data_IF_623900196376
#
_entry.id   IF_623900196376
#
_cell.length_a   1.000
_cell.length_b   1.000
_cell.length_c   1.000
_cell.angle_alpha   90.00
_cell.angle_beta   90.00
_cell.angle_gamma   90.00
#
_symmetry.space_group_name_H-M   'P 1'
#
loop_
_entity.id
_entity.type
_entity.pdbx_description
1 polymer ?
#
# COMPACT_ATOMS: atom_id res chain seq x y z
N UNK A 1 11.95 -23.38 -13.62
CA UNK A 1 12.53 -22.93 -12.63
C UNK A 1 11.85 -22.12 -11.48
N UNK A 2 12.09 -21.81 -10.31
CA UNK A 2 11.90 -21.15 -9.24
C UNK A 2 11.41 -20.17 -9.43
N UNK A 3 10.37 -19.33 -9.19
CA UNK A 3 9.64 -18.19 -9.03
C UNK A 3 9.33 -17.45 -8.09
N UNK A 4 9.56 -16.37 -7.35
CA UNK A 4 9.17 -15.65 -6.73
C UNK A 4 8.94 -14.02 -6.92
N UNK A 5 7.58 -13.73 -6.60
CA UNK A 5 6.63 -12.98 -6.86
C UNK A 5 6.42 -11.96 -5.95
N UNK A 6 6.65 -10.92 -5.54
CA UNK A 6 6.77 -9.32 -4.63
C UNK A 6 5.70 -8.41 -5.59
N UNK A 7 4.99 -7.66 -4.57
CA UNK A 7 4.38 -6.51 -5.15
C UNK A 7 5.15 -5.29 -3.75
N UNK A 8 4.15 -4.11 -3.67
CA UNK A 8 4.39 -3.15 -3.36
C UNK A 8 5.44 -2.93 -2.68
N UNK A 9 6.64 -3.05 -3.30
CA UNK A 9 7.82 -2.41 -3.36
C UNK A 9 7.60 -0.80 -2.51
N UNK A 10 7.53 -0.21 -3.55
CA UNK A 10 7.36 1.42 -3.27
C UNK A 10 8.91 1.91 -3.06
N UNK A 11 9.74 1.31 -4.10
CA UNK A 11 11.24 1.96 -4.04
C UNK A 11 11.06 3.30 -4.19
N UNK A 12 11.54 3.93 -3.35
CA UNK A 12 11.80 6.20 -3.46
C UNK A 12 13.13 5.98 -3.58
N UNK A 13 12.92 7.43 -3.29
CA UNK A 13 14.21 8.45 -3.57
C UNK A 13 15.07 8.69 -2.18
N UNK A 14 14.40 7.99 -0.79
CA UNK A 14 15.13 8.31 0.50
C UNK A 14 14.81 9.56 0.91
N UNK A 15 13.56 10.09 0.26
CA UNK A 15 12.93 11.57 1.42
C UNK A 15 12.50 11.55 2.21
N UNK A 16 12.11 12.08 3.00
CA UNK A 16 10.57 12.48 3.76
C UNK A 16 9.23 11.36 3.79
N UNK A 17 9.23 11.24 2.35
CA UNK A 17 7.99 10.25 1.85
C UNK A 17 8.27 8.96 1.74
N UNK A 18 9.74 8.43 1.88
CA UNK A 18 10.01 6.86 1.77
C UNK A 18 9.21 5.90 2.47
N UNK A 19 8.57 5.04 2.35
CA UNK A 19 7.99 4.08 2.81
C UNK A 19 8.46 2.92 2.83
N UNK A 20 9.99 2.72 1.95
CA UNK A 20 10.29 1.16 1.70
C UNK A 20 11.05 0.77 3.42
N UNK A 21 10.23 -0.34 3.59
CA UNK A 21 11.52 -0.97 4.48
C UNK A 21 11.95 -2.11 4.23
N UNK A 22 12.20 -2.56 3.15
CA UNK A 22 13.51 -3.51 2.99
C UNK A 22 14.48 -3.51 2.95
N UNK A 23 14.72 -2.32 3.09
CA UNK A 23 16.74 -2.28 3.01
C UNK A 23 17.20 -3.09 2.85
N UNK A 24 18.16 -3.49 3.64
CA UNK A 24 19.14 -5.11 3.22
C UNK A 24 18.26 -6.16 2.82
N UNK A 25 17.08 -6.13 3.44
CA UNK A 25 16.54 -7.61 3.61
C UNK A 25 16.01 -8.10 1.94
N UNK A 26 15.25 -6.91 1.03
CA UNK A 26 15.23 -7.26 0.03
C UNK A 26 16.36 -7.96 -1.13
N UNK A 27 17.50 -7.13 -1.26
CA UNK A 27 19.00 -7.68 -1.71
C UNK A 27 19.14 -9.09 -1.32
N UNK A 28 19.20 -9.32 0.20
CA UNK A 28 19.63 -10.31 0.61
C UNK A 28 18.65 -11.74 0.15
N UNK A 29 17.11 -11.68 0.33
CA UNK A 29 16.16 -12.38 -0.53
C UNK A 29 16.45 -12.94 -1.69
N UNK A 30 16.48 -11.71 -2.48
CA UNK A 30 17.09 -11.89 -3.99
C UNK A 30 18.23 -12.42 -4.05
N UNK A 31 19.18 -12.52 -3.81
CA UNK A 31 20.13 -13.20 -3.35
C UNK A 31 20.17 -14.67 -3.18
N UNK A 32 19.35 -14.75 -2.16
CA UNK A 32 19.04 -16.22 -1.70
C UNK A 32 18.62 -17.31 -2.68
N UNK A 33 17.32 -16.58 -3.33
CA UNK A 33 16.52 -16.92 -4.29
C UNK A 33 17.63 -17.40 -5.74
N UNK A 34 17.96 -16.46 -5.76
CA UNK A 34 19.13 -16.67 -7.06
C UNK A 34 20.34 -17.52 -6.55
N UNK A 35 20.53 -18.06 -5.58
CA UNK A 35 21.63 -19.00 -5.64
C UNK A 35 21.80 -20.06 -7.08
N UNK A 36 20.52 -20.55 -7.69
CA UNK A 36 20.51 -21.25 -8.94
C UNK A 36 19.60 -19.43 -9.37
N UNK A 37 19.71 -20.05 -11.28
CA UNK A 37 18.74 -19.35 -12.35
C UNK A 37 17.50 -19.39 -11.30
N UNK A 38 16.62 -17.92 -11.45
CA UNK A 38 15.26 -18.08 -10.73
C UNK A 38 14.46 -16.69 -11.58
N UNK A 39 13.48 -16.82 -11.53
CA UNK A 39 12.47 -15.55 -12.11
C UNK A 39 11.72 -14.88 -11.21
N UNK A 40 12.21 -13.81 -11.10
CA UNK A 40 11.83 -12.25 -9.48
C UNK A 40 10.45 -11.79 -10.47
N UNK A 41 9.15 -11.45 -10.45
CA UNK A 41 7.89 -11.01 -10.56
C UNK A 41 7.87 -10.11 -9.96
N UNK A 42 8.50 -8.49 -9.97
CA UNK A 42 7.53 -7.22 -9.62
C UNK A 42 6.03 -7.17 -9.50
N UNK A 43 5.34 -7.65 -8.92
CA UNK A 43 3.61 -7.80 -9.37
C UNK A 43 3.20 -6.02 -9.30
N UNK A 44 3.40 -4.91 -9.21
CA UNK A 44 2.76 -3.69 -9.36
C UNK A 44 3.45 -3.19 -8.29
N UNK A 45 3.42 -1.95 -8.48
CA UNK A 45 4.33 -0.75 -7.27
C UNK A 45 5.51 -1.28 -6.95
N UNK A 46 6.50 -1.41 -8.13
CA UNK A 46 7.95 -1.76 -7.46
C UNK A 46 8.45 -0.49 -7.08
N UNK A 47 8.31 0.93 -7.79
CA UNK A 47 8.83 2.06 -7.60
C UNK A 47 7.46 3.05 -7.42
N UNK A 48 7.97 4.03 -6.72
CA UNK A 48 7.54 4.80 -6.39
C UNK A 48 7.67 6.35 -7.11
N UNK A 49 6.95 6.95 -8.12
CA UNK A 49 6.88 8.18 -8.65
C UNK A 49 5.82 8.78 -7.78
N UNK A 50 4.97 8.74 -6.86
CA UNK A 50 4.18 9.77 -5.65
C UNK A 50 4.82 10.04 -4.65
N UNK A 51 5.90 9.39 -4.57
CA UNK A 51 6.19 10.08 -2.95
C UNK A 51 7.52 11.15 -3.45
N UNK A 52 6.78 12.36 -3.96
CA UNK A 52 6.61 13.57 -3.80
C UNK A 52 5.68 14.95 -4.52
N UNK A 53 5.90 16.02 -4.06
CA UNK A 53 4.95 17.35 -4.24
C UNK A 53 4.82 17.68 -6.48
N UNK A 54 5.52 17.20 -6.83
CA UNK A 54 5.39 17.45 -8.43
C UNK A 54 3.66 17.25 -8.56
N UNK A 55 3.51 17.76 -10.07
CA UNK A 55 2.50 17.78 -10.21
C UNK A 55 2.08 16.53 -10.61
N UNK A 56 0.79 16.11 -10.92
CA UNK A 56 0.07 14.84 -11.60
C UNK A 56 0.11 15.04 -13.23
N UNK A 57 1.46 14.96 -13.13
CA UNK A 57 1.10 14.85 -15.01
C UNK A 57 2.47 14.23 -15.67
N UNK A 58 1.99 13.23 -16.32
CA UNK A 58 3.18 12.32 -17.00
C UNK A 58 4.08 12.88 -17.94
N UNK A 59 4.96 13.67 -18.11
CA UNK A 59 5.85 14.37 -18.70
C UNK A 59 7.31 13.42 -18.26
N UNK A 60 7.04 13.09 -19.20
CA UNK A 60 9.06 12.27 -19.95
C UNK A 60 10.14 12.98 -19.22
N UNK A 61 10.26 14.51 -19.12
CA UNK A 61 11.51 14.46 -18.25
C UNK A 61 11.26 14.94 -17.04
N UNK A 62 10.44 15.14 -16.55
CA UNK A 62 10.53 14.90 -15.14
C UNK A 62 10.04 13.51 -14.44
N UNK A 63 9.60 12.54 -15.40
CA UNK A 63 9.51 10.22 -15.06
C UNK A 63 11.25 10.74 -15.07
N UNK A 64 11.59 11.31 -15.46
CA UNK A 64 13.55 10.47 -15.63
C UNK A 64 13.99 11.49 -15.14
N UNK A 65 13.78 12.14 -14.31
CA UNK A 65 14.65 13.10 -13.34
C UNK A 65 14.23 12.38 -11.98
N UNK A 66 12.65 12.05 -11.95
CA UNK A 66 12.34 11.32 -10.58
C UNK A 66 13.62 9.86 -10.67
N UNK A 67 13.24 9.48 -11.92
CA UNK A 67 13.85 8.07 -12.04
C UNK A 67 15.24 7.85 -11.38
N UNK A 68 15.83 8.83 -11.62
CA UNK A 68 17.42 9.19 -11.89
C UNK A 68 17.74 9.41 -10.03
N UNK A 69 16.74 10.18 -9.23
CA UNK A 69 16.86 10.66 -7.70
C UNK A 69 16.16 8.93 -6.56
N UNK A 70 15.64 8.59 -7.59
CA UNK A 70 15.19 6.81 -6.83
C UNK A 70 16.63 6.35 -7.11
N UNK A 71 16.83 5.83 -8.40
CA UNK A 71 17.90 4.77 -8.69
C UNK A 71 19.50 5.29 -8.02
N UNK A 72 19.66 7.04 -7.66
CA UNK A 72 20.29 6.86 -6.69
C UNK A 72 20.10 6.82 -5.31
N UNK A 73 18.84 6.83 -5.08
CA UNK A 73 18.63 6.70 -3.18
C UNK A 73 19.35 5.01 -2.72
N UNK A 74 20.03 5.44 -1.62
CA UNK A 74 21.12 3.99 -1.69
C UNK A 74 20.36 3.41 -1.29
N UNK A 75 19.12 2.63 -0.94
CA UNK A 75 18.31 1.34 -0.52
C UNK A 75 17.59 0.93 -1.83
N UNK A 76 17.75 2.04 -2.86
CA UNK A 76 16.55 1.94 -3.88
C UNK A 76 18.18 0.42 -5.09
N UNK A 77 18.67 2.10 -5.10
CA UNK A 77 19.99 1.69 -5.48
C UNK A 77 20.46 -0.18 -5.47
N UNK A 78 21.04 -0.15 -3.63
CA UNK A 78 21.31 -1.89 -3.60
C UNK A 78 19.98 -2.98 -4.55
N UNK A 79 18.85 -2.59 -4.06
CA UNK A 79 17.78 -3.54 -4.73
C UNK A 79 18.11 -3.29 -6.48
N UNK A 80 17.99 -2.51 -7.10
CA UNK A 80 18.37 -2.22 -8.45
C UNK A 80 19.26 -3.53 -8.60
N UNK A 81 20.80 -3.05 -7.95
CA UNK A 81 22.19 -4.27 -8.30
C UNK A 81 21.60 -5.51 -8.23
N UNK A 82 20.89 -5.68 -7.01
CA UNK A 82 20.47 -7.27 -6.51
C UNK A 82 19.53 -7.82 -8.05
N UNK A 83 18.67 -7.10 -8.53
CA UNK A 83 18.13 -7.20 -9.60
C UNK A 83 19.30 -7.71 -10.66
N UNK A 84 20.16 -6.69 -10.76
CA UNK A 84 21.47 -6.99 -11.51
C UNK A 84 22.01 -8.67 -11.56
N UNK A 85 22.37 -8.70 -10.34
CA UNK A 85 22.83 -10.04 -10.27
C UNK A 85 21.98 -10.80 -10.13
N UNK A 86 20.64 -11.07 -9.83
CA UNK A 86 19.85 -12.30 -10.80
C UNK A 86 19.79 -12.67 -12.17
N UNK A 87 19.69 -10.99 -12.72
CA UNK A 87 19.97 -11.23 -14.16
C UNK A 87 21.06 -12.06 -14.41
N UNK A 88 22.34 -11.27 -14.28
CA UNK A 88 23.77 -12.18 -14.45
C UNK A 88 23.74 -13.50 -13.84
N UNK A 89 23.21 -13.97 -12.78
CA UNK A 89 23.25 -15.63 -12.89
C UNK A 89 22.46 -16.14 -13.57
N UNK A 90 21.32 -15.35 -14.39
CA UNK A 90 21.16 -16.30 -15.72
C UNK A 90 19.73 -16.27 -15.35
N UNK A 91 19.11 -15.68 -14.48
CA UNK A 91 17.71 -15.58 -13.70
C UNK A 91 17.20 -14.26 -14.97
N UNK A 92 15.67 -13.85 -14.31
CA UNK A 92 14.70 -12.84 -15.18
C UNK A 92 14.72 -12.66 -13.87
N UNK A 93 14.09 -10.87 -14.40
CA UNK A 93 13.53 -10.01 -13.71
C UNK A 93 12.10 -9.04 -14.25
N UNK A 94 10.82 -9.19 -14.15
CA UNK A 94 10.19 -8.82 -14.97
C UNK A 94 9.57 -7.53 -14.35
N UNK A 95 9.80 -6.79 -14.06
CA UNK A 95 9.03 -5.40 -13.19
C UNK A 95 6.95 -5.19 -14.19
N UNK A 96 5.91 -5.21 -13.66
CA UNK A 96 4.82 -4.89 -14.01
C UNK A 96 4.23 -4.14 -13.00
N UNK A 97 3.91 -2.83 -14.32
CA UNK A 97 3.24 -1.83 -13.56
C UNK A 97 2.54 -1.28 -12.57
N UNK A 98 1.74 -1.10 -11.90
CA UNK A 98 0.69 -0.90 -10.73
C UNK A 98 0.54 0.94 -10.64
N UNK A 99 0.17 1.13 -9.94
CA UNK A 99 -1.15 2.61 -9.89
C UNK A 99 0.04 3.46 -9.47
N UNK A 100 1.09 3.29 -8.64
CA UNK A 100 2.41 4.06 -8.05
C UNK A 100 3.36 4.18 -8.94
N UNK A 101 3.78 3.73 -10.16
CA UNK A 101 4.56 3.63 -11.07
C UNK A 101 4.29 3.50 -12.75
N UNK A 102 3.12 4.29 -13.06
CA UNK A 102 2.87 4.61 -14.51
C UNK A 102 3.65 5.42 -15.22
N UNK A 103 4.82 5.72 -14.47
CA UNK A 103 6.07 6.34 -15.44
C UNK A 103 7.04 5.42 -16.12
N UNK A 104 7.06 3.96 -15.32
CA UNK A 104 7.68 2.91 -15.79
C UNK A 104 6.67 2.51 -17.65
N UNK A 105 6.03 2.94 -18.14
CA UNK A 105 5.69 3.09 -19.23
C UNK A 105 6.56 4.03 -20.36
N UNK A 106 7.44 5.18 -19.79
CA UNK A 106 8.15 6.07 -20.51
C UNK A 106 9.83 5.27 -20.86
N UNK A 107 10.80 4.96 -21.81
CA UNK A 107 10.72 4.28 -22.27
C UNK A 107 12.41 4.41 -21.53
N UNK A 108 12.23 6.27 -21.45
CA UNK A 108 14.09 6.47 -20.89
C UNK A 108 13.99 6.83 -19.53
N UNK A 109 12.69 6.18 -18.95
CA UNK A 109 12.74 5.94 -17.18
C UNK A 109 13.20 4.16 -17.25
N UNK A 110 12.93 3.05 -18.23
CA UNK A 110 13.34 1.81 -17.90
C UNK A 110 14.41 1.83 -18.40
N UNK A 111 15.64 2.73 -19.62
CA UNK A 111 16.79 2.88 -19.71
C UNK A 111 17.26 2.98 -18.25
N UNK A 112 17.17 4.20 -17.58
CA UNK A 112 18.16 4.68 -16.46
C UNK A 112 17.68 3.73 -15.32
N UNK A 113 16.82 3.07 -14.89
CA UNK A 113 16.71 1.69 -14.12
C UNK A 113 17.81 0.52 -13.99
N UNK A 114 17.81 0.27 -15.51
CA UNK A 114 18.73 -0.81 -16.42
C UNK A 114 20.37 -0.37 -15.79
N UNK A 115 20.50 1.19 -16.32
CA UNK A 115 21.90 1.53 -16.10
C UNK A 115 21.81 1.65 -14.36
N UNK A 116 21.09 1.42 -13.56
CA UNK A 116 21.22 1.74 -12.22
C UNK A 116 21.29 -0.05 -11.52
N UNK A 117 21.62 -1.10 -12.28
CA UNK A 117 21.64 -2.34 -11.77
C UNK A 117 23.50 -2.73 -12.09
N UNK A 118 23.75 -2.12 -12.14
CA UNK A 118 25.61 -2.21 -12.35
C UNK A 118 25.75 -3.52 -13.37
N UNK A 119 25.09 -3.62 -14.01
CA UNK A 119 25.72 -5.05 -14.56
C UNK A 119 25.70 -4.28 -16.47
N UNK A 120 26.69 -4.94 -17.04
CA UNK A 120 26.66 -4.90 -18.95
C UNK A 120 25.35 -4.65 -19.48
N UNK A 121 25.30 -3.83 -20.07
CA UNK A 121 24.17 -3.79 -21.07
C UNK A 121 23.10 -4.61 -21.64
N UNK A 122 24.31 -5.98 -22.09
CA UNK A 122 23.80 -7.38 -22.60
C UNK A 122 22.74 -8.01 -21.17
N UNK A 123 23.13 -7.98 -20.13
CA UNK A 123 22.46 -8.49 -18.71
C UNK A 123 21.29 -7.23 -18.53
N UNK A 124 21.84 -6.27 -18.45
CA UNK A 124 20.73 -5.40 -18.03
C UNK A 124 19.44 -5.26 -18.95
N UNK A 125 19.80 -4.90 -19.94
CA UNK A 125 18.58 -5.78 -21.33
C UNK A 125 17.37 -6.65 -20.93
N UNK A 126 18.08 -7.69 -20.17
CA UNK A 126 17.11 -8.55 -20.15
C UNK A 126 15.72 -8.41 -18.90
N UNK A 127 16.35 -7.35 -17.78
CA UNK A 127 15.20 -6.82 -17.39
C UNK A 127 13.49 -6.49 -18.33
N UNK A 128 12.60 -6.90 -18.14
CA UNK A 128 11.79 -6.58 -18.48
C UNK A 128 10.36 -6.05 -18.04
N UNK A 129 9.72 -4.88 -18.69
CA UNK A 129 8.73 -4.04 -18.18
C UNK A 129 7.21 -4.56 -19.02
N UNK A 130 6.16 -4.66 -17.91
CA UNK A 130 5.28 -5.30 -18.62
C UNK A 130 3.89 -4.09 -18.10
N UNK A 131 3.00 -3.72 -18.51
CA UNK A 131 1.65 -3.01 -18.31
C UNK A 131 0.84 -4.03 -17.50
N UNK A 132 0.17 -3.49 -16.31
CA UNK A 132 -0.21 -4.26 -16.56
C UNK A 132 -2.28 -4.40 -16.46
N UNK A 133 -2.29 -3.80 -17.67
CA UNK A 133 -3.76 -3.82 -18.45
C UNK A 133 -4.51 -5.71 -18.93
N UNK A 134 -3.16 -6.24 -18.60
CA UNK A 134 -3.82 -7.64 -18.63
C UNK A 134 -2.97 -8.71 -17.43
N UNK A 135 -3.62 -9.91 -17.15
CA UNK A 135 -3.02 -10.62 -15.86
C UNK A 135 -2.12 -11.38 -16.82
N UNK A 136 -0.90 -11.50 -16.30
CA UNK A 136 0.23 -12.78 -16.82
C UNK A 136 -0.33 -14.21 -16.51
N UNK A 137 -0.18 -15.08 -17.22
CA UNK A 137 -0.06 -16.35 -16.35
C UNK A 137 1.12 -17.02 -16.81
N UNK A 138 1.66 -17.72 -15.30
CA UNK A 138 2.58 -18.30 -14.96
C UNK A 138 2.69 -20.09 -15.41
N UNK A 139 3.43 -20.37 -16.44
CA UNK A 139 3.39 -21.61 -16.20
C UNK A 139 4.49 -22.25 -15.17
N UNK A 140 4.34 -23.20 -14.45
CA UNK A 140 5.19 -23.81 -13.05
C UNK A 140 5.27 -25.11 -13.05
N UNK A 141 5.57 -25.92 -14.38
CA UNK A 141 5.53 -27.57 -13.76
C UNK A 141 4.01 -28.18 -14.80
N UNK A 142 3.45 -26.84 -15.27
CA UNK A 142 2.11 -27.62 -16.14
C UNK A 142 0.78 -26.49 -15.53
N UNK A 143 0.80 -26.35 -13.70
CA UNK A 143 0.31 -25.46 -13.14
C UNK A 143 0.21 -23.75 -13.82
N UNK A 144 -1.10 -23.64 -13.62
CA UNK A 144 -1.37 -22.51 -14.11
C UNK A 144 -1.72 -21.22 -13.49
N UNK A 145 -0.71 -20.12 -13.06
CA UNK A 145 -1.02 -19.36 -11.76
C UNK A 145 -0.80 -18.00 -12.42
N UNK A 146 -2.12 -17.96 -12.29
CA UNK A 146 -2.41 -16.21 -12.37
C UNK A 146 -1.91 -15.24 -11.54
N UNK A 147 -1.17 -13.84 -12.66
CA UNK A 147 -0.49 -12.55 -11.58
C UNK A 147 -1.03 -11.69 -12.01
N UNK A 148 -1.28 -10.93 -11.17
CA UNK A 148 -2.00 -9.33 -11.48
C UNK A 148 -2.18 -8.48 -10.14
N UNK A 149 -1.39 -7.11 -10.14
CA UNK A 149 -1.69 -5.83 -9.27
C UNK A 149 -2.54 -6.17 -8.39
N UNK A 150 -4.03 -5.96 -8.79
CA UNK A 150 -5.29 -6.32 -8.29
C UNK A 150 -6.28 -4.93 -7.96
N UNK A 151 -5.29 -3.62 -8.64
CA UNK A 151 -6.24 -2.45 -9.03
C UNK A 151 -7.49 -2.16 -9.86
N UNK A 152 -7.52 -3.34 -10.54
CA UNK A 152 -8.46 -3.81 -12.05
C UNK A 152 -9.87 -3.17 -11.71
N UNK A 153 -9.98 -3.41 -10.14
CA UNK A 153 -11.31 -3.73 -9.15
C UNK A 153 -11.52 -2.81 -8.13
N UNK A 154 -10.60 -2.11 -8.15
CA UNK A 154 -10.49 -0.74 -7.45
C UNK A 154 -10.59 0.64 -8.11
N UNK A 155 -11.98 1.06 -7.93
CA UNK A 155 -12.26 2.49 -8.98
C UNK A 155 -11.58 3.37 -8.82
N UNK A 156 -10.73 3.66 -7.48
CA UNK A 156 -9.91 4.67 -7.00
C UNK A 156 -8.49 4.23 -7.61
N UNK A 157 -8.33 3.07 -7.45
CA UNK A 157 -6.66 3.07 -8.15
C UNK A 157 -6.33 2.76 -9.31
N UNK A 158 -7.64 2.30 -10.28
CA UNK A 158 -7.50 1.49 -11.47
C UNK A 158 -6.90 2.60 -12.41
N UNK A 159 -5.33 2.28 -13.37
CA UNK A 159 -5.31 2.95 -14.35
C UNK A 159 -5.74 2.41 -15.20
N UNK A 160 -6.07 3.90 -16.51
CA UNK A 160 -6.31 3.62 -17.91
C UNK A 160 -5.39 3.79 -18.14
N UNK A 161 -4.69 1.88 -18.33
CA UNK A 161 -3.19 1.51 -19.31
C UNK A 161 -3.51 1.84 -20.70
N UNK A 162 -4.79 1.87 -21.59
CA UNK A 162 -5.26 2.43 -22.66
C UNK A 162 -4.58 3.62 -22.95
N UNK A 163 -4.60 4.81 -22.35
CA UNK A 163 -4.23 6.04 -22.38
C UNK A 163 -2.71 6.02 -22.66
N UNK A 164 -1.91 5.45 -21.81
CA UNK A 164 -0.41 5.52 -21.23
C UNK A 164 0.13 5.47 -22.59
N UNK A 165 -0.19 5.14 -24.01
CA UNK A 165 0.22 4.75 -25.28
C UNK A 165 0.38 6.52 -25.75
N UNK A 166 -0.57 7.17 -24.91
CA UNK A 166 -1.07 9.09 -24.85
C UNK A 166 -0.55 9.76 -23.90
N UNK A 167 0.95 9.50 -23.39
CA UNK A 167 1.63 10.30 -22.19
C UNK A 167 0.49 11.53 -21.93
N UNK A 168 0.53 12.74 -22.94
CA UNK A 168 -0.17 13.87 -22.98
C UNK A 168 -2.11 13.80 -22.44
N UNK A 169 -2.75 12.60 -22.26
CA UNK A 169 -3.92 12.59 -22.18
C UNK A 169 -3.92 11.67 -20.90
N UNK A 170 -3.00 11.25 -20.11
CA UNK A 170 -2.93 10.13 -19.30
C UNK A 170 -3.79 11.31 -17.88
N UNK A 171 -4.47 10.76 -17.28
CA UNK A 171 -4.78 10.70 -15.76
C UNK A 171 -4.38 9.81 -14.97
N UNK A 172 -3.66 10.47 -13.87
CA UNK A 172 -3.16 9.60 -12.68
C UNK A 172 -4.98 8.95 -12.12
N UNK A 173 -4.90 7.70 -11.08
CA UNK A 173 -6.21 7.18 -10.89
C UNK A 173 -6.64 8.44 -9.73
N UNK A 174 -7.97 8.66 -8.61
CA UNK A 174 -8.31 9.39 -7.99
C UNK A 174 -7.38 9.19 -6.72
N UNK A 175 -6.96 7.47 -6.20
CA UNK A 175 -5.66 7.60 -5.48
C UNK A 175 -4.63 8.33 -4.98
N UNK A 176 -4.17 8.75 -6.37
CA UNK A 176 -2.44 9.08 -6.77
C UNK A 176 -2.74 10.55 -6.52
N UNK A 177 -3.94 11.05 -6.98
CA UNK A 177 -4.61 12.32 -6.88
C UNK A 177 -4.65 12.93 -5.28
N UNK A 178 -5.17 11.97 -4.07
CA UNK A 178 -5.41 12.02 -2.78
C UNK A 178 -4.18 12.08 -2.02
N UNK A 179 -2.91 11.04 -2.68
CA UNK A 179 -1.78 11.12 -2.25
C UNK A 179 -0.88 12.23 -2.42
N UNK A 180 -0.80 12.82 -3.43
CA UNK A 180 -0.14 14.11 -3.82
C UNK A 180 -0.64 15.26 -3.66
N UNK A 181 -2.01 15.44 -3.51
CA UNK A 181 -2.42 16.64 -2.93
C UNK A 181 -2.65 17.17 -1.52
N UNK A 182 -3.43 15.88 -0.99
CA UNK A 182 -3.67 15.75 0.70
C UNK A 182 -2.68 15.42 1.00
N UNK A 183 -2.07 13.90 0.58
CA UNK A 183 -1.76 12.77 2.00
C UNK A 183 0.18 13.60 2.48
N UNK A 184 0.88 14.01 0.51
CA UNK A 184 2.37 14.38 1.02
C UNK A 184 2.35 15.96 1.81
N UNK A 185 1.66 16.41 1.35
CA UNK A 185 1.89 18.21 1.77
C UNK A 185 1.59 17.84 3.19
N UNK A 186 0.50 17.06 3.95
CA UNK A 186 0.35 16.50 5.04
C UNK A 186 1.93 16.39 6.15
N UNK A 187 2.23 15.32 5.41
CA UNK A 187 3.39 14.43 6.09
C UNK A 187 4.69 15.56 5.74
N UNK A 188 4.82 16.13 5.00
CA UNK A 188 5.91 17.19 5.09
C UNK A 188 5.79 18.54 5.49
N UNK A 189 4.59 19.33 5.25
CA UNK A 189 4.66 20.22 6.08
C UNK A 189 4.54 20.09 7.26
N UNK A 190 3.52 19.42 8.20
CA UNK A 190 3.59 19.17 9.50
C UNK A 190 4.28 17.86 9.57
N UNK A 191 5.08 16.99 9.57
CA UNK A 191 5.90 15.91 10.14
C UNK A 191 5.14 14.66 10.22
N UNK A 192 3.68 14.60 9.70
CA UNK A 192 3.06 13.75 9.93
C UNK A 192 2.93 12.35 9.25
N UNK A 193 4.11 12.16 9.26
CA UNK A 193 4.70 10.88 8.49
C UNK A 193 3.85 9.53 8.70
N UNK A 194 2.92 9.28 9.51
CA UNK A 194 2.37 8.00 10.02
C UNK A 194 1.17 7.71 9.07
N UNK A 195 0.75 9.20 8.41
CA UNK A 195 -0.69 9.38 7.20
C UNK A 195 -0.37 8.64 6.41
N UNK A 196 0.93 8.62 6.29
CA UNK A 196 0.63 7.37 5.04
C UNK A 196 1.32 5.95 5.10
N UNK A 197 1.18 5.62 7.19
CA UNK A 197 2.07 4.03 7.10
C UNK A 197 0.48 3.69 8.14
N UNK A 198 -0.37 4.29 8.15
CA UNK A 198 -1.49 3.76 8.74
C UNK A 198 -2.84 3.04 7.55
N UNK A 199 -2.59 1.85 7.37
CA UNK A 199 -3.43 1.08 6.73
C UNK A 199 -4.10 0.26 7.63
N UNK A 200 -5.34 -0.20 6.80
CA UNK A 200 -5.77 -0.06 5.65
C UNK A 200 -7.44 0.89 5.77
N UNK A 201 -7.17 1.79 7.08
CA UNK A 201 -8.27 2.56 7.50
C UNK A 201 -7.47 4.14 7.01
N UNK A 202 -7.96 4.44 5.83
CA UNK A 202 -8.06 6.27 5.43
C UNK A 202 -8.71 7.27 6.25
N UNK A 203 -9.90 6.28 6.59
CA UNK A 203 -10.59 7.09 7.69
C UNK A 203 -10.40 7.32 9.05
N UNK A 204 -10.22 6.06 9.40
CA UNK A 204 -8.47 6.32 11.07
C UNK A 204 -7.38 6.78 10.99
N UNK A 205 -6.92 7.31 9.98
CA UNK A 205 -6.13 7.45 9.31
C UNK A 205 -6.30 9.44 9.43
N UNK A 206 -7.11 9.51 8.92
CA UNK A 206 -8.01 11.11 8.87
C UNK A 206 -8.01 11.19 10.19
N UNK A 207 -8.89 10.56 10.81
CA UNK A 207 -9.41 10.92 12.35
C UNK A 207 -7.79 11.24 13.05
N UNK A 208 -7.28 9.82 13.21
CA UNK A 208 -5.69 10.36 13.66
C UNK A 208 -5.05 11.93 13.57
N UNK A 209 -5.05 11.63 12.35
CA UNK A 209 -4.40 13.13 11.51
C UNK A 209 -5.47 14.80 12.14
N UNK A 210 -6.90 13.96 12.38
CA UNK A 210 -7.70 15.20 12.83
C UNK A 210 -7.30 15.49 14.60
N UNK A 211 -7.17 14.38 15.19
CA UNK A 211 -6.62 13.95 16.84
C UNK A 211 -5.49 14.56 17.04
N UNK A 212 -4.10 14.67 15.98
CA UNK A 212 -3.12 15.05 16.28
C UNK A 212 -2.96 16.79 15.87
N UNK A 213 -3.49 17.14 14.46
CA UNK A 213 -3.69 18.32 13.88
C UNK A 213 -5.09 19.42 13.33
N UNK A 214 -5.80 19.22 14.47
CA UNK A 214 -7.18 19.56 14.18
C UNK A 214 -7.14 21.01 12.62
N UNK A 215 -6.80 22.06 13.01
CA UNK A 215 -6.30 23.03 12.78
C UNK A 215 -5.73 23.01 11.09
N UNK A 216 -4.57 22.26 11.01
CA UNK A 216 -4.06 21.90 9.96
C UNK A 216 -4.53 20.92 8.82
N UNK A 217 -5.39 20.20 9.17
CA UNK A 217 -6.70 19.12 8.42
C UNK A 217 -7.58 20.19 8.37
N UNK A 218 -8.13 20.91 8.92
CA UNK A 218 -9.16 21.67 8.15
C UNK A 218 -8.63 22.97 7.13
N UNK A 219 -7.33 23.73 7.36
CA UNK A 219 -6.84 24.60 6.82
C UNK A 219 -6.73 23.54 4.87
N UNK A 220 -5.94 22.40 5.40
CA UNK A 220 -5.84 21.32 4.29
C UNK A 220 -7.29 21.04 3.68
N UNK A 221 -8.37 20.84 4.12
CA UNK A 221 -9.52 20.66 3.30
C UNK A 221 -10.40 21.85 3.10
N UNK A 222 -9.94 23.04 3.51
CA UNK A 222 -9.91 24.24 3.14
C UNK A 222 -9.36 24.91 1.53
N UNK A 223 -8.56 24.46 1.54
CA UNK A 223 -7.12 25.04 0.86
C UNK A 223 -6.97 23.96 -0.93
N UNK A 224 -7.16 22.63 -0.02
CA UNK A 224 -7.22 21.52 -0.69
C UNK A 224 -8.75 21.11 -1.41
N UNK A 225 -8.76 22.19 -2.41
CA UNK A 225 -10.59 22.68 -3.26
C UNK A 225 -11.50 21.51 -2.44
N UNK A 226 -12.34 22.30 -1.91
CA UNK A 226 -13.76 21.29 -1.47
C UNK A 226 -14.24 20.23 -2.60
N UNK A 227 -13.92 20.78 -3.99
CA UNK A 227 -13.95 19.38 -4.97
C UNK A 227 -13.61 18.69 -4.49
N UNK A 228 -11.94 17.56 -4.41
CA UNK A 228 -11.48 16.66 -3.52
C UNK A 228 -12.11 16.25 -2.28
N UNK A 229 -12.53 16.59 -1.88
CA UNK A 229 -13.00 16.57 -0.52
C UNK A 229 -14.04 16.09 -0.70
N UNK A 230 -15.09 16.88 -1.82
CA UNK A 230 -16.01 16.67 -1.96
C UNK A 230 -16.22 15.53 -3.19
N UNK A 231 -15.17 14.88 -3.86
CA UNK A 231 -14.79 13.75 -4.90
C UNK A 231 -15.15 12.68 -3.87
N UNK A 232 -14.18 12.68 -2.85
CA UNK A 232 -13.73 11.74 -2.13
C UNK A 232 -14.91 11.74 -1.52
N UNK A 233 -16.11 12.29 -1.32
CA UNK A 233 -17.29 11.98 -0.55
C UNK A 233 -18.34 11.75 -1.45
N UNK A 234 -18.04 11.70 -2.39
CA UNK A 234 -19.33 11.50 -3.29
C UNK A 234 -19.02 10.60 -5.01
N UNK A 235 -18.44 9.73 -4.85
CA UNK A 235 -18.47 9.23 -6.39
C UNK A 235 -18.23 7.63 -6.31
N UNK A 236 -18.89 6.87 -6.73
CA UNK A 236 -18.69 5.48 -7.17
C UNK A 236 -19.91 5.31 -8.14
N UNK A 237 -20.28 6.26 -9.13
CA UNK A 237 -21.27 6.08 -10.38
C UNK A 237 -21.23 6.81 -11.32
N UNK A 238 -21.69 6.65 -12.81
CA UNK A 238 -21.37 7.62 -13.38
C UNK A 238 -22.03 8.76 -14.18
N UNK A 239 -21.18 9.69 -14.59
CA UNK A 239 -22.17 10.88 -15.67
C UNK A 239 -23.00 11.32 -14.85
N UNK A 240 -23.13 13.08 -14.83
CA UNK A 240 -23.81 13.86 -15.03
C UNK A 240 -25.55 13.19 -14.92
N UNK A 241 -26.34 13.60 -13.91
CA UNK A 241 -27.62 14.08 -13.81
C UNK A 241 -27.69 14.54 -12.30
N UNK A 242 -28.59 16.01 -11.92
CA UNK A 242 -29.19 16.49 -11.12
C UNK A 242 -30.33 15.38 -10.97
N UNK A 243 -30.11 14.79 -9.70
CA UNK A 243 -31.52 14.59 -8.50
C UNK A 243 -31.00 13.71 -7.58
N UNK A 244 -31.49 13.83 -6.03
CA UNK A 244 -31.71 13.51 -4.68
C UNK A 244 -31.15 11.21 -5.13
N UNK A 245 -30.21 11.24 -4.27
CA UNK A 245 -30.57 9.88 -3.54
C UNK A 245 -28.88 9.46 -3.79
N UNK A 246 -28.42 9.87 -2.19
CA UNK A 246 -26.77 10.02 -1.85
C UNK A 246 -25.65 9.19 -1.61
N UNK A 247 -24.93 8.27 -2.33
CA UNK A 247 -23.67 7.24 -1.35
C UNK A 247 -22.48 8.01 -1.14
N UNK A 248 -22.56 8.17 0.33
CA UNK A 248 -21.26 8.29 1.35
C UNK A 248 -20.37 7.62 0.93
N UNK A 249 -18.98 8.34 1.36
CA UNK A 249 -17.59 7.28 1.90
C UNK A 249 -17.92 6.72 3.29
N UNK A 250 -19.56 6.43 3.79
CA UNK A 250 -19.57 5.14 4.53
C UNK A 250 -18.71 5.90 5.89
N UNK A 251 -18.23 7.26 6.48
CA UNK A 251 -17.89 7.99 7.43
C UNK A 251 -18.99 8.40 8.12
N UNK A 252 -20.54 8.97 7.47
CA UNK A 252 -21.50 9.33 7.78
C UNK A 252 -22.44 7.60 8.34
N UNK A 253 -22.44 6.93 7.34
CA UNK A 253 -23.00 5.75 7.55
C UNK A 253 -22.16 4.75 8.82
N UNK A 254 -20.94 5.09 8.91
CA UNK A 254 -20.00 4.43 10.51
C UNK A 254 -20.26 5.25 11.31
N UNK A 255 -20.56 6.56 11.60
CA UNK A 255 -20.97 7.45 12.56
C UNK A 255 -22.25 7.29 13.22
N UNK A 256 -23.08 6.81 11.71
CA UNK A 256 -24.40 6.03 12.20
C UNK A 256 -24.34 4.31 12.88
N UNK A 257 -23.71 4.06 12.36
CA UNK A 257 -24.08 2.75 12.76
C UNK A 257 -23.07 2.19 13.86
N UNK A 258 -21.67 3.27 14.59
CA UNK A 258 -21.22 3.48 15.91
C UNK A 258 -21.91 3.66 17.24
N UNK A 259 -23.07 3.78 16.75
CA UNK A 259 -23.46 3.98 18.05
C UNK A 259 -23.51 5.23 18.88
N UNK A 260 -22.87 6.11 18.67
CA UNK A 260 -22.31 7.16 19.65
C UNK A 260 -23.08 7.87 20.64
N UNK A 261 -22.40 7.66 21.76
CA UNK A 261 -23.09 8.39 22.59
C UNK A 261 -22.97 9.90 22.54
N UNK A 262 -23.86 10.99 22.89
CA UNK A 262 -23.99 12.45 23.12
C UNK A 262 -22.41 12.74 23.60
N UNK A 263 -22.37 12.73 24.24
CA UNK A 263 -20.83 13.27 24.57
C UNK A 263 -19.81 13.20 23.67
N UNK A 264 -19.32 11.87 22.95
CA UNK A 264 -18.53 11.39 21.94
C UNK A 264 -19.01 12.03 20.51
N UNK A 265 -20.04 12.29 20.38
CA UNK A 265 -20.83 13.01 19.16
C UNK A 265 -20.42 14.37 19.58
N UNK A 266 -20.62 14.73 20.55
CA UNK A 266 -20.11 16.38 20.74
C UNK A 266 -18.84 16.57 20.76
N UNK A 267 -17.84 15.60 21.10
CA UNK A 267 -16.24 15.27 20.88
C UNK A 267 -15.93 15.40 19.76
N UNK A 268 -16.99 14.88 18.79
CA UNK A 268 -16.24 14.77 17.56
C UNK A 268 -16.64 15.80 16.46
N UNK A 269 -17.93 16.49 17.33
CA UNK A 269 -18.50 18.10 16.15
C UNK A 269 -17.39 18.85 17.27
N UNK A 270 -16.47 18.75 18.38
CA UNK A 270 -15.84 19.67 18.84
C UNK A 270 -14.60 20.18 18.05
N UNK A 271 -13.94 19.01 17.91
CA UNK A 271 -12.44 18.71 16.97
C UNK A 271 -13.21 19.55 15.39
N UNK A 272 -14.43 18.98 14.87
CA UNK A 272 -14.66 19.64 13.50
C UNK A 272 -14.94 20.75 13.75
N UNK A 273 -15.22 21.91 14.61
CA UNK A 273 -15.44 23.24 15.09
C UNK A 273 -14.71 23.80 14.96
N UNK A 274 -14.52 25.51 15.12
CA UNK A 274 -13.94 26.29 15.86
C UNK A 274 -13.74 26.54 17.26
N UNK A 275 -13.72 25.23 18.06
CA UNK A 275 -13.27 25.40 19.05
C UNK A 275 -12.07 25.27 19.83
N UNK A 276 -11.55 26.61 20.64
CA UNK A 276 -10.32 27.19 20.63
C UNK A 276 -9.76 25.71 22.30
N UNK A 277 -10.20 25.18 22.82
CA UNK A 277 -9.99 24.97 24.08
C UNK A 277 -9.46 23.25 24.12
N UNK A 278 -9.67 22.82 23.64
CA UNK A 278 -9.47 21.34 23.76
C UNK A 278 -7.95 20.78 23.15
N UNK A 279 -7.11 21.43 22.44
CA UNK A 279 -5.73 20.63 22.00
C UNK A 279 -4.82 22.03 21.39
N UNK A 280 -5.06 23.10 22.30
CA UNK A 280 -3.87 23.53 23.02
C UNK A 280 -2.69 23.10 23.34
N UNK A 281 -1.29 24.15 22.83
CA UNK A 281 -0.04 23.36 23.07
C UNK A 281 0.43 23.58 24.87
N UNK A 282 1.04 22.57 25.29
CA UNK A 282 1.00 22.29 26.49
C UNK A 282 1.48 23.08 27.00
N UNK A 283 2.60 23.64 26.71
CA UNK A 283 3.20 24.87 27.29
C UNK A 283 2.90 26.08 27.81
N UNK A 284 1.28 26.49 27.19
CA UNK A 284 1.00 27.21 28.13
C UNK A 284 -0.56 26.80 28.40
N UNK A 285 -0.82 25.15 29.19
CA UNK A 285 -1.74 25.05 29.78
C UNK A 285 -2.15 24.82 31.22
N UNK A 286 -2.84 25.13 31.99
CA UNK A 286 -2.84 24.79 33.32
C UNK A 286 -3.32 23.45 33.73
N UNK A 287 -2.63 23.06 35.09
CA UNK A 287 -3.27 21.68 35.24
C UNK A 287 -5.01 21.00 35.08
N UNK A 288 -5.59 22.13 35.12
CA UNK A 288 -7.20 21.57 35.12
C UNK A 288 -7.62 22.15 33.47
N UNK A 289 -6.76 22.69 32.69
CA UNK A 289 -7.04 23.01 31.23
C UNK A 289 -6.13 21.22 30.47
N UNK A 290 -5.77 20.66 30.94
CA UNK A 290 -4.43 19.30 31.08
C UNK A 290 -5.60 18.24 31.29
N UNK A 291 -6.04 18.18 32.20
CA UNK A 291 -7.31 17.11 32.91
C UNK A 291 -8.05 17.29 31.68
N UNK A 292 -8.92 18.31 31.36
CA UNK A 292 -9.94 18.47 30.22
C UNK A 292 -9.66 17.85 29.14
N UNK A 293 -8.31 18.35 28.91
CA UNK A 293 -7.57 17.80 26.96
C UNK A 293 -7.66 16.17 26.99
N UNK A 294 -7.08 15.74 28.46
CA UNK A 294 -6.38 14.09 28.64
C UNK A 294 -8.61 13.44 28.32
N UNK A 295 -9.47 13.75 29.12
CA UNK A 295 -10.63 13.94 29.20
C UNK A 295 -11.04 13.73 27.28
N UNK A 296 -11.41 14.73 26.83
CA UNK A 296 -12.01 14.78 25.38
C UNK A 296 -10.96 13.89 24.93
N UNK A 297 -9.33 13.87 24.59
CA UNK A 297 -9.17 12.53 24.24
C UNK A 297 -9.26 11.39 24.46
N UNK A 298 -9.70 10.97 25.20
CA UNK A 298 -9.98 9.62 25.93
C UNK A 298 -11.26 9.51 24.89
N UNK A 299 -12.57 10.19 25.37
CA UNK A 299 -13.55 10.32 24.62
C UNK A 299 -13.28 10.13 23.12
N UNK A 300 -12.60 10.85 22.40
CA UNK A 300 -12.48 10.64 21.08
C UNK A 300 -11.32 9.34 20.82
N UNK A 301 -10.78 8.98 22.06
CA UNK A 301 -10.10 7.26 21.35
C UNK A 301 -11.43 6.34 21.41
N UNK A 302 -12.38 6.48 22.23
CA UNK A 302 -13.53 5.77 22.27
C UNK A 302 -14.03 5.71 21.13
N UNK A 303 -14.44 6.85 20.63
CA UNK A 303 -14.76 6.88 19.03
C UNK A 303 -13.64 6.33 18.55
N UNK A 304 -12.92 6.78 18.05
CA UNK A 304 -11.95 6.59 16.84
C UNK A 304 -11.47 4.42 17.05
N UNK A 305 -11.85 4.15 18.34
CA UNK A 305 -12.03 2.88 18.52
C UNK A 305 -13.31 2.05 17.98
N UNK A 306 -14.35 2.87 18.25
CA UNK A 306 -15.66 2.37 17.91
C UNK A 306 -15.77 2.48 16.12
N UNK A 307 -15.37 3.13 15.49
CA UNK A 307 -15.06 3.28 14.08
C UNK A 307 -14.08 2.47 13.82
N UNK A 308 -12.90 2.32 13.66
CA UNK A 308 -11.96 1.38 13.12
C UNK A 308 -12.74 -0.25 13.47
N UNK A 309 -13.54 -0.48 14.57
CA UNK A 309 -13.94 -1.54 14.67
C UNK A 309 -12.94 -2.71 15.04
N UNK A 310 -12.85 -3.71 14.20
CA UNK A 310 -12.01 -4.81 13.54
C UNK A 310 -10.42 -4.71 13.19
N UNK A 311 -11.09 -3.43 12.02
CA UNK A 311 -10.58 -3.65 10.37
C UNK A 311 -8.97 -3.31 10.77
N UNK A 312 -8.56 -2.92 12.01
CA UNK A 312 -6.88 -2.78 12.14
C UNK A 312 -6.48 -4.44 12.43
N UNK A 313 -7.26 -5.27 13.32
CA UNK A 313 -7.26 -6.44 13.28
C UNK A 313 -7.05 -7.69 12.23
N UNK A 314 -8.17 -7.58 11.30
CA UNK A 314 -8.27 -8.23 10.17
C UNK A 314 -7.27 -8.08 9.01
N UNK A 315 -6.62 -6.63 9.00
CA UNK A 315 -5.78 -6.39 8.06
C UNK A 315 -4.59 -7.39 7.96
N UNK A 316 -4.52 -7.93 9.47
CA UNK A 316 -2.79 -8.36 9.77
C UNK A 316 -3.35 -10.09 9.32
N UNK A 317 -4.62 -10.44 9.16
CA UNK A 317 -4.71 -11.82 9.28
C UNK A 317 -4.80 -12.75 7.65
N UNK A 318 -4.20 -13.71 8.00
CA UNK A 318 -3.80 -14.18 6.77
C UNK A 318 -5.14 -14.47 5.13
N UNK A 319 -6.51 -14.67 6.34
CA UNK A 319 -7.56 -15.23 5.84
C UNK A 319 -8.25 -13.87 4.60
N UNK A 320 -8.36 -13.93 3.62
CA UNK A 320 -8.98 -12.36 3.01
C UNK A 320 -10.35 -12.71 2.96
N UNK A 321 -11.19 -11.72 3.08
CA UNK A 321 -12.21 -11.65 3.03
C UNK A 321 -13.33 -11.97 2.04
N UNK A 322 -14.48 -11.69 2.36
CA UNK A 322 -15.41 -12.45 1.23
C UNK A 322 -15.05 -11.91 -0.23
N UNK A 323 -15.18 -10.38 -0.17
CA UNK A 323 -14.92 -9.58 -1.27
C UNK A 323 -13.63 -10.38 -2.02
N UNK A 324 -12.61 -10.11 -1.41
CA UNK A 324 -11.04 -10.34 -1.73
C UNK A 324 -11.34 -11.72 -2.43
N UNK A 325 -11.74 -12.93 -1.68
CA UNK A 325 -11.66 -14.44 -2.16
C UNK A 325 -12.43 -14.78 -3.46
N UNK A 326 -13.98 -13.78 -3.04
CA UNK A 326 -14.64 -13.60 -4.64
C UNK A 326 -14.06 -13.12 -5.84
N UNK A 327 -13.08 -12.25 -5.62
CA UNK A 327 -12.66 -11.66 -6.85
C UNK A 327 -11.69 -12.68 -7.24
N UNK A 328 -10.33 -13.47 -6.49
CA UNK A 328 -10.15 -14.33 -6.44
C UNK A 328 -10.37 -15.75 -7.35
N UNK A 329 -11.58 -15.79 -6.68
CA UNK A 329 -12.38 -17.31 -7.29
C UNK A 329 -12.67 -16.54 -8.95
N UNK A 330 -13.65 -15.22 -8.92
CA UNK A 330 -13.98 -15.15 -10.51
C UNK A 330 -12.75 -14.90 -11.37
N UNK A 331 -11.33 -14.60 -11.06
CA UNK A 331 -9.88 -14.54 -11.77
C UNK A 331 -9.70 -15.55 -12.22
N UNK A 332 -9.67 -16.96 -11.22
CA UNK A 332 -9.27 -18.03 -11.16
C UNK A 332 -10.25 -18.86 -12.33
N UNK A 333 -11.17 -18.52 -12.43
CA UNK A 333 -12.47 -19.02 -13.38
C UNK A 333 -12.31 -18.07 -14.63
N UNK A 334 -12.29 -16.95 -14.55
CA UNK A 334 -11.91 -16.75 -16.09
C UNK A 334 -10.55 -16.73 -16.90
N UNK A 335 -9.86 -17.14 -15.89
CA UNK A 335 -8.72 -17.30 -16.71
C UNK A 335 -8.05 -19.04 -17.15
N UNK A 336 -8.99 -19.70 -15.94
CA UNK A 336 -8.53 -21.15 -16.16
C UNK A 336 -6.89 -21.26 -15.16
N UNK A 337 -6.92 -20.70 -14.20
CA UNK A 337 -5.68 -20.62 -13.31
C UNK A 337 -6.10 -21.56 -12.16
N UNK A 338 -5.35 -22.35 -11.74
CA UNK A 338 -5.53 -23.09 -10.39
C UNK A 338 -4.92 -22.15 -9.31
N UNK A 339 -4.43 -21.06 -9.45
CA UNK A 339 -3.89 -20.00 -8.56
C UNK A 339 -3.86 -18.68 -8.96
N UNK A 340 -4.21 -18.09 -7.79
CA UNK A 340 -4.31 -16.35 -8.28
C UNK A 340 -3.24 -15.76 -7.45
N UNK A 341 -2.50 -14.90 -7.68
CA UNK A 341 -1.27 -13.84 -6.82
C UNK A 341 -1.54 -12.59 -7.07
N UNK A 342 -1.96 -11.68 -6.09
CA UNK A 342 -2.22 -10.23 -6.28
C UNK A 342 -1.25 -9.57 -5.16
N UNK A 343 -1.16 -8.24 -5.62
CA UNK A 343 -0.75 -7.31 -4.57
C UNK A 343 -1.71 -6.22 -4.28
N UNK A 344 -1.33 -4.83 -4.57
CA UNK A 344 -2.06 -3.68 -4.17
C UNK A 344 -3.02 -3.18 -3.07
N UNK A 345 -2.92 -4.38 -2.19
CA UNK A 345 -3.57 -4.09 -0.53
C UNK A 345 -2.72 -3.83 0.28
N UNK A 346 -1.71 -4.34 0.00
CA UNK A 346 -0.39 -4.31 0.91
C UNK A 346 -0.75 -5.11 1.63
N UNK A 347 -1.99 -5.86 2.52
CA UNK A 347 -2.32 -7.02 3.23
C UNK A 347 -2.07 -8.69 2.80
N UNK A 348 -1.09 -9.49 3.11
CA UNK A 348 -0.42 -10.77 3.32
C UNK A 348 -1.88 -11.47 3.20
N UNK A 349 -2.45 -12.49 1.71
CA UNK A 349 -3.34 -13.03 2.52
C UNK A 349 -3.37 -14.02 1.63
N UNK A 350 -3.68 -15.60 2.26
CA UNK A 350 -3.70 -16.85 1.87
C UNK A 350 -4.93 -17.67 1.94
N UNK A 351 -5.14 -18.66 1.07
CA UNK A 351 -6.52 -18.80 0.89
C UNK A 351 -6.16 -20.92 -0.24
N UNK A 352 -7.30 -21.36 0.22
CA UNK A 352 -7.21 -22.73 -0.17
C UNK A 352 -8.32 -23.27 -0.36
N UNK A 353 -9.36 -23.40 -1.40
CA UNK A 353 -10.71 -23.30 -1.60
C UNK A 353 -10.97 -24.28 -2.97
N UNK A 354 -11.87 -24.81 -2.88
CA UNK A 354 -12.76 -25.50 -4.17
C UNK A 354 -12.01 -25.52 -5.26
N UNK A 355 -10.37 -25.57 -5.20
CA UNK A 355 -9.35 -26.22 -5.96
C UNK A 355 -8.88 -25.18 -6.48
N UNK A 356 -8.74 -24.26 -5.88
CA UNK A 356 -7.63 -22.65 -5.99
C UNK A 356 -7.04 -22.29 -4.92
N UNK A 357 -5.73 -22.07 -5.42
CA UNK A 357 -4.81 -21.27 -4.50
C UNK A 357 -4.74 -19.94 -4.53
N UNK A 358 -5.22 -18.76 -3.50
CA UNK A 358 -5.23 -17.34 -3.69
C UNK A 358 -4.08 -17.23 -2.29
N UNK A 359 -3.49 -16.20 -2.92
CA UNK A 359 -2.27 -14.96 -2.20
C UNK A 359 -2.48 -13.70 -2.81
N UNK A 360 -2.47 -12.83 -1.81
CA UNK A 360 -1.49 -11.79 -1.68
C UNK A 360 -0.38 -11.79 -1.27
N UNK A 361 0.44 -10.73 -2.01
CA UNK A 361 2.08 -10.73 -1.39
C UNK A 361 2.40 -10.33 -0.17
N UNK A 362 1.35 -9.13 0.32
CA UNK A 362 1.64 -8.58 0.90
C UNK A 362 2.24 -6.85 0.48
N UNK A 363 3.33 -6.76 1.24
CA UNK A 363 4.32 -5.44 1.42
C UNK A 363 5.73 -5.29 1.63
N UNK A 364 6.57 -4.69 1.15
CA UNK A 364 7.67 -4.68 1.87
C UNK A 364 7.90 -3.04 2.07
N UNK A 365 7.14 -2.48 2.24
CA UNK A 365 6.98 -0.83 3.30
C UNK A 365 6.51 -1.10 4.77
N UNK A 366 6.79 0.05 5.54
CA UNK A 366 6.48 0.85 7.11
C UNK A 366 5.15 0.18 6.91
N UNK A 367 4.82 -0.11 8.24
CA UNK A 367 3.05 -0.35 8.04
C UNK A 367 3.21 0.59 9.46
N UNK A 368 2.01 0.42 10.02
CA UNK A 368 1.62 0.82 11.52
C UNK A 368 -0.12 0.05 11.73
N UNK A 369 0.06 -0.21 12.92
CA UNK A 369 -0.89 -1.02 13.94
C UNK A 369 -2.14 -0.31 14.15
N UNK A 370 -2.78 -0.01 14.26
CA UNK A 370 -3.66 0.34 14.98
C UNK A 370 -4.05 -0.21 17.11
N UNK A 371 -4.18 0.51 17.42
CA UNK A 371 -4.76 -0.49 18.85
C UNK A 371 -5.60 -1.23 18.45
N UNK A 372 -5.42 -2.53 19.04
CA UNK A 372 -6.45 -3.96 18.60
C UNK A 372 -7.78 -3.40 19.22
N UNK A 373 -8.91 -3.88 18.57
CA UNK A 373 -9.89 -3.37 18.94
C UNK A 373 -10.64 -3.82 20.08
N UNK A 374 -10.00 -4.57 21.11
CA UNK A 374 -10.31 -5.50 22.65
C UNK A 374 -9.55 -4.36 23.25
N UNK A 375 -8.77 -3.52 22.91
CA UNK A 375 -8.05 -2.93 23.66
C UNK A 375 -8.35 -1.66 25.05
N UNK A 376 -8.21 -1.30 25.79
CA UNK A 376 -9.47 -0.18 26.37
C UNK A 376 -8.92 1.46 25.72
N UNK A 377 -9.52 2.52 26.35
CA UNK A 377 -9.68 3.66 25.75
C UNK A 377 -8.29 4.17 25.98
N UNK A 378 -7.92 3.86 27.08
CA UNK A 378 -6.61 4.29 27.40
C UNK A 378 -5.26 3.95 26.83
N UNK A 379 -5.20 2.56 26.09
CA UNK A 379 -4.25 2.17 24.66
C UNK A 379 -4.86 3.21 23.65
N UNK A 380 -5.95 3.50 23.30
CA UNK A 380 -6.34 4.05 22.25
C UNK A 380 -5.98 5.54 22.10
N UNK A 381 -5.72 6.38 23.53
CA UNK A 381 -5.17 7.76 23.98
C UNK A 381 -4.00 7.66 24.14
N UNK A 382 -3.16 6.72 24.76
CA UNK A 382 -2.19 6.43 24.49
C UNK A 382 -0.99 7.03 23.23
N UNK A 383 -2.06 5.76 22.24
CA UNK A 383 -1.39 6.01 20.98
C UNK A 383 -1.77 7.42 20.41
N UNK A 384 -3.02 7.89 20.26
CA UNK A 384 -3.18 9.01 19.54
C UNK A 384 -2.23 10.41 20.28
N UNK A 385 -2.11 10.19 21.69
CA UNK A 385 -0.91 11.35 22.16
C UNK A 385 0.44 10.81 21.99
N UNK A 386 0.41 9.71 21.35
CA UNK A 386 1.82 9.78 20.89
C UNK A 386 2.18 10.47 19.95
N UNK A 387 1.02 10.00 18.82
CA UNK A 387 1.06 10.34 17.32
C UNK A 387 1.24 11.94 17.33
N UNK A 388 0.48 12.66 18.23
CA UNK A 388 0.61 14.34 18.52
C UNK A 388 1.99 14.61 18.91
N UNK A 389 2.65 13.87 19.83
CA UNK A 389 3.69 14.22 20.51
C UNK A 389 5.10 13.98 19.34
N UNK A 390 4.89 12.67 18.89
CA UNK A 390 5.86 12.14 17.56
C UNK A 390 5.36 12.09 16.08
N UNK A 391 4.65 13.19 15.82
CA UNK A 391 3.91 13.13 14.88
C UNK A 391 5.14 12.08 13.28
N UNK A 392 6.46 12.69 13.53
CA UNK A 392 7.43 11.98 12.57
C UNK A 392 7.18 10.39 12.89
N UNK A 393 7.19 9.97 14.01
CA UNK A 393 7.22 8.23 14.12
C UNK A 393 9.00 8.55 14.43
N UNK A 394 9.61 8.95 15.49
CA UNK A 394 10.64 8.85 15.35
C UNK A 394 11.08 7.52 16.24
N UNK A 395 12.18 6.68 15.84
CA UNK A 395 11.97 5.49 16.53
C UNK A 395 12.46 5.48 18.04
N UNK A 396 12.76 6.07 18.19
CA UNK A 396 13.31 6.38 19.76
C UNK A 396 12.72 6.96 20.67
N UNK A 397 11.19 7.82 20.45
CA UNK A 397 10.29 7.91 21.10
C UNK A 397 9.38 7.13 20.92
N UNK A 398 8.91 6.02 20.23
CA UNK A 398 7.85 5.02 19.62
C UNK A 398 7.65 3.56 20.42
N UNK A 399 6.59 4.36 21.50
CA UNK A 399 5.94 2.90 22.44
C UNK A 399 4.48 2.27 22.30
N UNK A 400 3.42 3.00 21.94
CA UNK A 400 2.11 2.59 21.60
C UNK A 400 2.04 3.28 20.13
N UNK A 401 2.86 3.90 19.63
CA UNK A 401 1.96 3.67 17.92
C UNK A 401 3.64 3.00 16.96
N UNK A 402 3.49 1.97 17.46
CA UNK A 402 4.64 1.25 16.62
C UNK A 402 4.98 1.23 15.20
N UNK A 403 5.63 1.58 14.58
CA UNK A 403 6.00 1.08 13.24
C UNK A 403 6.54 -0.44 12.92
N UNK A 404 5.82 -1.18 12.26
CA UNK A 404 5.79 -2.99 12.02
C UNK A 404 6.39 -2.97 10.35
N UNK A 405 7.12 -4.12 10.08
CA UNK A 405 7.10 -4.52 8.79
C UNK A 405 7.29 -5.92 8.61
N UNK A 406 6.31 -5.99 7.92
CA UNK A 406 5.59 -7.51 7.18
C UNK A 406 6.18 -8.10 5.59
N UNK A 407 7.60 -8.58 5.84
CA UNK A 407 8.25 -8.48 4.15
C UNK A 407 7.89 -10.02 3.86
N UNK A 408 6.81 -10.01 2.83
CA UNK A 408 6.26 -11.02 2.42
C UNK A 408 6.42 -11.66 1.44
N UNK A 409 6.27 -12.48 0.54
CA UNK A 409 6.04 -13.13 -0.70
C UNK A 409 5.95 -14.33 -0.75
N UNK A 410 5.80 -14.39 -2.59
CA UNK A 410 5.13 -15.67 -2.89
C UNK A 410 6.14 -16.41 -3.49
N UNK A 411 6.70 -17.78 -3.19
CA UNK A 411 7.21 -18.47 -4.01
C UNK A 411 6.50 -19.65 -4.58
N UNK A 412 6.99 -20.01 -5.83
CA UNK A 412 6.54 -20.86 -6.76
C UNK A 412 7.69 -21.67 -7.16
N UNK A 413 7.45 -22.92 -7.44
CA UNK A 413 8.62 -24.00 -7.67
C UNK A 413 7.68 -25.63 -8.33
N UNK A 414 8.39 -25.96 -9.36
CA UNK A 414 7.56 -27.27 -9.82
C UNK A 414 7.74 -28.34 -8.69
N UNK A 415 6.40 -28.60 -8.64
CA UNK A 415 5.93 -30.21 -7.47
C UNK A 415 7.10 -31.10 -8.02
N UNK A 416 7.59 -32.25 -7.62
CA UNK A 416 8.07 -33.12 -8.16
C UNK A 416 6.98 -34.36 -8.57
N UNK A 417 6.30 -34.57 -7.81
CA UNK A 417 4.82 -34.70 -8.75
C UNK A 417 4.11 -34.06 -9.59
N UNK A 418 4.56 -32.74 -10.06
CA UNK A 418 3.71 -32.84 -11.17
C UNK A 418 2.97 -31.20 -10.75
N UNK A 419 2.81 -30.43 -11.50
CA UNK A 419 2.30 -28.78 -11.23
C UNK A 419 3.33 -28.10 -10.34
N UNK A 420 2.61 -27.34 -9.39
CA UNK A 420 3.84 -26.40 -8.46
C UNK A 420 3.42 -26.76 -6.86
N UNK A 421 4.38 -26.47 -6.49
CA UNK A 421 4.50 -26.12 -5.02
C UNK A 421 4.30 -24.47 -5.03
N UNK A 422 3.23 -23.74 -4.07
CA UNK A 422 3.60 -22.38 -4.11
C UNK A 422 3.17 -22.16 -2.56
N UNK A 423 3.96 -20.95 -2.16
CA UNK A 423 4.14 -20.85 -0.93
C UNK A 423 4.32 -19.53 -0.80
N UNK A 424 2.96 -18.92 0.18
CA UNK A 424 3.60 -17.48 1.02
C UNK A 424 4.34 -17.60 2.38
N UNK A 425 5.42 -16.57 1.73
CA UNK A 425 6.68 -16.61 2.58
C UNK A 425 6.66 -15.08 3.56
N UNK A 426 7.62 -15.15 4.69
CA UNK A 426 7.80 -14.10 5.21
C UNK A 426 9.69 -14.17 5.14
N UNK A 427 9.89 -13.19 5.05
CA UNK A 427 11.41 -12.49 5.26
C UNK A 427 11.27 -11.90 6.77
N UNK A 428 12.27 -12.63 8.14
CA UNK A 428 12.80 -12.11 8.88
C UNK A 428 14.61 -12.20 9.58
N UNK A 429 15.10 -11.89 9.90
CA UNK A 429 16.27 -11.60 10.41
C UNK A 429 16.91 -12.82 9.68
N UNK A 430 16.72 -12.61 8.35
CA UNK A 430 18.19 -13.60 7.52
C UNK A 430 17.27 -15.07 6.71
N UNK A 431 16.27 -14.93 7.49
CA UNK A 431 15.28 -16.61 7.25
C UNK A 431 14.30 -15.85 6.41
N UNK A 432 14.14 -17.17 5.30
CA UNK A 432 12.83 -17.15 4.47
C UNK A 432 11.98 -18.07 5.39
N UNK A 433 10.82 -18.09 6.27
CA UNK A 433 9.85 -18.75 6.64
C UNK A 433 8.68 -18.79 5.80
N UNK A 434 8.07 -20.35 5.89
CA UNK A 434 6.65 -20.64 5.32
C UNK A 434 5.36 -19.65 6.32
N UNK A 435 5.03 -19.00 5.48
CA UNK A 435 3.62 -18.95 6.68
C UNK A 435 2.29 -19.88 5.83
N UNK A 436 2.64 -19.94 4.76
CA UNK A 436 1.52 -21.19 4.18
C UNK A 436 1.79 -21.57 2.84
N UNK A 437 1.28 -22.93 2.74
CA UNK A 437 1.64 -23.84 1.31
C UNK A 437 0.79 -24.77 0.79
N UNK A 438 0.69 -24.74 -0.42
CA UNK A 438 -0.52 -25.36 -1.07
C UNK A 438 0.36 -26.42 -2.42
N UNK A 439 0.02 -27.16 -2.96
CA UNK A 439 0.31 -27.82 -4.26
C UNK A 439 -0.91 -27.10 -5.48
N UNK A 440 -0.38 -26.41 -6.28
CA UNK A 440 -1.22 -26.42 -7.01
C UNK A 440 -0.82 -27.28 -8.65
N UNK A 441 -2.05 -28.31 -8.42
CA UNK A 441 -2.36 -29.17 -9.89
C UNK A 441 -1.98 -28.61 -11.17
N UNK A 442 -1.14 -29.06 -12.08
CA UNK A 442 -1.33 -29.06 -13.64
C UNK A 442 -2.78 -28.63 -14.18
N UNK A 443 -2.72 -27.71 -15.00
CA UNK A 443 -3.84 -27.59 -15.20
C UNK A 443 -4.18 -29.34 -16.56
N UNK A 444 -5.78 -29.19 -16.50
CA UNK A 444 -6.12 -29.74 -17.69
C UNK A 444 -5.72 -29.66 -19.04
N UNK A 445 -4.81 -30.61 -19.35
CA UNK A 445 -4.45 -30.13 -20.49
C UNK A 445 -5.51 -30.43 -21.71
N UNK A 446 -5.89 -29.26 -22.02
CA UNK A 446 -6.75 -28.51 -23.22
C UNK A 446 -8.01 -29.52 -22.73
N UNK A 447 -8.91 -28.80 -22.91
CA UNK A 447 -10.45 -29.01 -23.31
C UNK A 447 -10.85 -28.76 -24.66
#
# INVERSE_FOLDING_TARGET
>A
MRTLIISDLHLGNGGDYDVFAGGEALPALLDRIAGEPARVVVNGDGVDFLMNEDPLELDPARAAAQARAIAAAPASAAVLEAFGRVLARGGEVIVRLGNHDVELAVPEVQEILRAAMDQPPEVAARLTFQLGDAPAILDVGGARILVTHGEHNDNWNKVDYGRLARLDRFRYAAGSVLVKQLMNPIARRHGMRFVSLLKPDFQGAALAALAVAPGIVKQLFSAASLDIAWQLFKKAGSAASFAEEDEDLGLAERLADAGLEDEEAAAFEAALGDGPAAFADEETMSTASLKLARAGLKLYAGMQKRLAGTLGDEYFRLEPDEAEWADARRLAEKFDAGAVVLGHTHAARWKVADGIAFANTGTWIWLMQLPRSDAGDEAWAEFLEELRNNPRLLPERQRAAKTVRRLTAVVVAPHPDGGATMRLVQWDAGELRSLEAARVPPGDAAR
#
